data_IF_693904791351
#
_entry.id   IF_693904791351
#
_cell.length_a   1.000
_cell.length_b   1.000
_cell.length_c   1.000
_cell.angle_alpha   90.00
_cell.angle_beta   90.00
_cell.angle_gamma   90.00
#
_symmetry.space_group_name_H-M   'P 1'
#
loop_
_entity.id
_entity.type
_entity.pdbx_description
1 polymer ?
#
# COMPACT_ATOMS: atom_id res chain seq x y z
N UNK A 1 4.57 1.23 13.84
CA UNK A 1 3.31 1.35 14.01
C UNK A 1 2.70 0.06 13.03
N UNK A 2 1.26 0.01 13.37
CA UNK A 2 0.92 -1.43 13.37
C UNK A 2 0.33 -1.30 11.56
N UNK A 3 1.11 -2.12 10.84
CA UNK A 3 0.44 -2.14 9.79
C UNK A 3 -1.29 -2.65 9.25
N UNK A 4 -1.77 -2.70 10.42
CA UNK A 4 -3.22 -2.87 10.13
C UNK A 4 -3.57 -1.35 10.35
N UNK A 5 -2.89 -0.66 10.54
CA UNK A 5 -3.56 0.78 11.30
C UNK A 5 -3.09 2.05 9.68
N UNK A 6 -2.23 1.29 9.02
CA UNK A 6 -1.50 2.28 7.50
C UNK A 6 -2.89 2.26 6.59
N UNK A 7 -2.54 4.37 6.30
CA UNK A 7 -3.31 4.62 5.82
C UNK A 7 -2.73 5.73 4.76
N UNK A 8 -3.63 6.17 3.80
CA UNK A 8 -2.84 7.22 2.84
C UNK A 8 -1.98 6.92 2.83
N UNK A 9 -0.71 8.19 2.75
CA UNK A 9 0.81 8.09 2.26
C UNK A 9 1.55 7.64 2.59
N UNK A 10 1.57 7.10 4.08
CA UNK A 10 1.89 5.82 4.77
C UNK A 10 2.07 4.70 4.05
N UNK A 11 0.32 4.58 3.65
CA UNK A 11 0.40 2.56 3.13
C UNK A 11 0.88 2.99 1.77
N UNK A 12 1.06 4.11 0.79
CA UNK A 12 1.38 3.95 -0.55
C UNK A 12 3.15 3.73 -0.11
N UNK A 13 3.53 4.65 0.75
CA UNK A 13 5.11 4.33 0.61
C UNK A 13 5.24 3.14 1.36
N UNK A 14 4.80 2.76 2.12
CA UNK A 14 4.94 0.89 2.72
C UNK A 14 4.87 -0.01 1.52
N UNK A 15 3.58 0.11 0.64
CA UNK A 15 3.21 -0.90 -0.51
C UNK A 15 4.54 -0.56 -1.14
N UNK A 16 4.93 0.52 -1.84
CA UNK A 16 5.85 0.89 -3.06
C UNK A 16 7.37 -0.28 -1.96
N UNK A 17 7.23 0.00 -1.00
CA UNK A 17 8.96 -0.49 -0.12
C UNK A 17 8.38 -2.02 -0.17
N UNK A 18 7.64 -2.73 -0.56
CA UNK A 18 7.07 -4.24 -0.01
C UNK A 18 7.05 -4.76 -1.36
N UNK A 19 6.49 -3.88 -2.84
CA UNK A 19 7.25 -4.11 -3.80
C UNK A 19 8.71 -4.07 -4.23
N UNK A 20 9.51 -3.88 -3.31
CA UNK A 20 11.09 -4.00 -4.05
C UNK A 20 11.27 -2.53 -4.72
N UNK A 21 10.53 -1.04 -4.42
CA UNK A 21 10.83 -0.16 -5.08
C UNK A 21 10.97 0.97 -3.84
N UNK A 22 12.31 1.95 -4.70
CA UNK A 22 12.57 3.07 -3.85
C UNK A 22 11.85 3.78 -4.08
N UNK A 23 11.03 4.61 -2.53
CA UNK A 23 10.38 5.39 -2.35
C UNK A 23 9.98 6.61 -1.27
N UNK A 24 9.78 7.87 -1.77
CA UNK A 24 9.84 9.08 -0.90
C UNK A 24 8.42 9.41 -0.67
N UNK A 25 8.05 10.01 0.15
CA UNK A 25 6.91 11.29 0.51
C UNK A 25 7.37 12.24 0.44
N UNK A 26 7.02 13.06 -0.06
CA UNK A 26 6.75 14.33 -0.87
C UNK A 26 5.58 15.20 0.11
N UNK A 27 6.04 16.45 1.12
CA UNK A 27 5.49 16.68 1.31
C UNK A 27 4.85 18.28 0.99
N UNK A 28 3.64 19.49 1.50
CA UNK A 28 3.29 20.00 0.74
C UNK A 28 3.88 21.56 1.35
N UNK A 29 4.42 21.78 -0.02
CA UNK A 29 5.56 23.32 0.12
C UNK A 29 6.42 22.52 -0.84
N UNK A 30 7.04 21.09 -0.25
CA UNK A 30 8.35 20.23 -1.38
C UNK A 30 7.36 20.65 -2.47
N UNK A 31 8.97 20.05 -4.05
CA UNK A 31 8.90 20.47 -5.18
C UNK A 31 8.87 18.95 -5.80
N UNK A 32 8.40 18.69 -7.12
CA UNK A 32 8.38 17.68 -7.64
C UNK A 32 8.81 18.67 -9.53
N UNK A 33 9.83 17.72 -9.73
CA UNK A 33 10.04 18.33 -10.99
C UNK A 33 9.76 20.20 -10.94
N UNK A 34 10.26 20.67 -10.01
CA UNK A 34 9.79 22.50 -9.80
C UNK A 34 8.71 22.56 -9.60
N UNK A 35 7.82 22.01 -9.63
CA UNK A 35 6.27 22.05 -9.47
C UNK A 35 5.99 22.07 -7.72
N UNK A 36 5.42 22.79 -6.77
CA UNK A 36 5.22 22.81 -5.46
C UNK A 36 4.64 22.11 -5.73
N UNK A 37 3.88 21.06 -4.70
CA UNK A 37 2.88 20.02 -4.65
C UNK A 37 1.81 21.00 -3.16
N UNK A 38 0.73 20.58 -3.19
CA UNK A 38 -0.48 20.68 -2.50
C UNK A 38 -0.50 20.04 -1.37
N UNK A 39 -0.23 18.40 -1.68
CA UNK A 39 -0.43 17.72 -0.59
C UNK A 39 0.64 16.38 -0.49
N UNK A 40 0.11 15.62 0.66
CA UNK A 40 1.37 14.57 0.89
C UNK A 40 1.21 13.35 -0.53
N UNK A 41 2.44 12.90 -0.95
CA UNK A 41 2.57 12.49 -1.87
C UNK A 41 3.82 11.06 -1.81
N UNK A 42 3.15 10.09 -2.15
CA UNK A 42 4.35 8.96 -2.53
C UNK A 42 4.63 9.05 -3.77
N UNK A 43 6.14 8.79 -4.03
CA UNK A 43 6.99 9.07 -4.85
C UNK A 43 7.55 7.64 -5.01
N UNK A 44 7.19 7.02 -6.18
CA UNK A 44 8.51 5.48 -6.34
C UNK A 44 8.79 5.58 -7.36
N UNK A 45 9.44 4.65 -7.71
CA UNK A 45 10.51 4.36 -8.86
C UNK A 45 9.69 3.35 -9.55
N UNK A 46 8.95 3.20 -10.94
CA UNK A 46 8.98 1.92 -11.65
C UNK A 46 9.82 1.47 -11.85
N UNK A 47 10.29 0.37 -12.08
CA UNK A 47 11.26 -0.29 -12.70
C UNK A 47 11.11 0.48 -14.07
N UNK A 48 13.02 0.93 -14.43
CA UNK A 48 13.28 1.26 -15.83
C UNK A 48 12.82 2.59 -16.13
N UNK A 49 11.78 3.22 -15.44
CA UNK A 49 11.32 4.52 -15.61
C UNK A 49 11.56 5.79 -14.62
N UNK A 50 10.99 7.00 -14.38
CA UNK A 50 10.83 8.02 -13.87
C UNK A 50 10.47 8.03 -12.60
N UNK A 51 10.45 8.24 -11.65
CA UNK A 51 9.93 8.83 -10.16
C UNK A 51 8.10 9.13 -10.82
N UNK A 52 7.21 8.63 -10.01
CA UNK A 52 5.86 8.57 -10.44
C UNK A 52 5.08 8.54 -9.35
N UNK A 53 4.11 9.48 -9.06
CA UNK A 53 3.26 9.31 -7.97
C UNK A 53 2.44 7.90 -7.87
N UNK A 54 2.72 7.58 -6.79
CA UNK A 54 1.84 6.10 -6.52
C UNK A 54 1.04 6.23 -5.65
N UNK A 55 -0.74 6.42 -5.65
CA UNK A 55 -1.38 6.40 -4.99
C UNK A 55 -1.98 5.12 -4.72
N UNK A 56 -1.31 3.95 -4.20
CA UNK A 56 -1.84 2.73 -4.27
C UNK A 56 -3.06 2.50 -3.51
N UNK A 57 -2.95 3.32 -2.43
CA UNK A 57 -4.49 3.39 -1.63
C UNK A 57 -5.67 3.24 -2.25
N UNK A 58 -5.79 4.60 -3.11
CA UNK A 58 -7.14 4.91 -3.97
C UNK A 58 -7.20 4.68 -5.50
N UNK A 59 -6.31 4.44 -6.03
CA UNK A 59 -5.69 4.06 -7.99
C UNK A 59 -5.32 2.85 -7.70
N UNK A 60 -6.63 2.24 -8.59
CA UNK A 60 -6.30 0.58 -8.92
C UNK A 60 -5.31 0.39 -10.31
N UNK A 61 -5.11 1.48 -11.07
CA UNK A 61 -4.32 1.35 -11.91
C UNK A 61 -3.00 0.81 -11.11
N UNK A 62 -2.57 1.78 -10.18
CA UNK A 62 -1.47 1.30 -8.91
C UNK A 62 -1.06 -0.17 -8.52
N UNK A 63 -2.53 -0.26 -7.83
CA UNK A 63 -2.96 -1.86 -7.09
C UNK A 63 -3.43 -2.93 -7.49
N UNK A 64 -4.11 -2.42 -8.52
CA UNK A 64 -4.38 -3.83 -9.41
C UNK A 64 -3.52 -4.80 -9.54
N UNK A 65 -2.42 -4.44 -10.58
CA UNK A 65 -1.45 -5.65 -10.85
C UNK A 65 -0.75 -5.87 -9.43
N UNK A 66 -0.81 -5.46 -8.77
CA UNK A 66 -0.03 -6.40 -7.43
C UNK A 66 -1.18 -7.50 -6.85
N UNK A 67 -2.50 -6.75 -6.39
CA UNK A 67 -3.38 -7.48 -6.22
C UNK A 67 -3.61 -8.67 -7.49
N UNK A 68 -3.30 -9.01 -8.35
CA UNK A 68 -3.04 -9.77 -9.42
C UNK A 68 -2.22 -10.88 -9.31
N UNK A 69 -0.67 -10.10 -8.99
CA UNK A 69 0.24 -11.18 -8.88
C UNK A 69 0.50 -11.78 -7.89
N UNK A 70 0.29 -11.25 -6.83
CA UNK A 70 0.18 -12.00 -5.60
C UNK A 70 -0.89 -12.65 -4.66
N UNK A 71 -1.59 -12.63 -5.99
CA UNK A 71 -3.17 -13.55 -5.22
C UNK A 71 -3.78 -13.04 -4.02
N UNK A 72 -4.19 -11.83 -3.95
CA UNK A 72 -4.94 -11.29 -2.93
C UNK A 72 -6.30 -11.04 -3.48
N UNK A 73 -7.07 -11.79 -2.11
CA UNK A 73 -8.40 -12.14 -2.07
C UNK A 73 -8.80 -11.38 -1.56
N UNK A 74 -10.05 -10.36 -2.04
CA UNK A 74 -10.89 -9.32 -1.03
C UNK A 74 -11.86 -9.37 -0.95
N UNK A 75 -13.04 -9.53 0.36
CA UNK A 75 -14.43 -9.75 0.19
C UNK A 75 -14.66 -8.53 1.23
N UNK A 76 -15.96 -8.32 0.99
CA UNK A 76 -16.93 -7.46 2.11
C UNK A 76 -17.34 -7.96 2.69
N UNK A 77 -16.87 -7.83 4.31
CA UNK A 77 -17.56 -7.79 5.74
C UNK A 77 -18.94 -7.88 6.14
N UNK A 78 -20.15 -7.91 5.46
CA UNK A 78 -21.30 -7.45 6.00
C UNK A 78 -21.56 -7.09 7.07
N UNK A 79 -21.07 -7.59 8.24
CA UNK A 79 -21.48 -7.11 9.60
C UNK A 79 -20.36 -6.71 9.96
N UNK A 80 -18.78 -6.44 9.71
CA UNK A 80 -18.19 -5.64 10.31
C UNK A 80 -18.65 -3.77 9.20
N UNK A 81 -19.49 -4.26 7.96
CA UNK A 81 -18.72 -3.11 7.14
C UNK A 81 -17.39 -2.50 6.83
N UNK A 82 -16.83 -3.33 6.89
CA UNK A 82 -15.61 -3.34 6.31
C UNK A 82 -14.99 -4.46 4.67
N UNK A 83 -14.21 -4.13 4.17
CA UNK A 83 -13.31 -4.93 3.36
C UNK A 83 -12.30 -6.30 4.05
N UNK A 84 -12.12 -7.22 3.49
CA UNK A 84 -10.96 -8.00 4.02
C UNK A 84 -10.35 -8.24 2.78
N UNK A 85 -9.21 -8.48 3.72
CA UNK A 85 -8.23 -9.10 2.34
C UNK A 85 -7.24 -10.37 2.74
N UNK A 86 -6.94 -10.87 2.37
CA UNK A 86 -6.14 -12.12 2.23
C UNK A 86 -5.14 -12.53 1.02
N UNK A 87 -3.79 -12.68 1.35
CA UNK A 87 -3.21 -13.16 0.25
C UNK A 87 -3.18 -14.56 0.30
N UNK A 88 -3.24 -15.14 -0.66
CA UNK A 88 -3.84 -16.67 -0.75
C UNK A 88 -2.31 -17.24 -2.29
N UNK A 89 -1.86 -17.40 -1.14
CA UNK A 89 -0.17 -17.84 -1.34
C UNK A 89 0.46 -19.37 -1.59
N UNK A 90 -0.97 -19.68 -1.57
CA UNK A 90 -1.30 -21.42 -1.55
C UNK A 90 -1.29 -22.34 -0.77
N UNK A 91 -0.82 -21.77 0.44
CA UNK A 91 -0.70 -22.60 2.04
C UNK A 91 -2.73 -22.48 2.49
N UNK A 92 -2.42 -24.20 2.83
CA UNK A 92 -3.78 -24.04 3.30
C UNK A 92 -4.08 -23.50 4.46
N UNK A 93 -3.09 -23.12 5.59
CA UNK A 93 -3.62 -22.17 7.01
C UNK A 93 -3.73 -20.93 6.46
N UNK A 94 -5.14 -20.42 6.84
CA UNK A 94 -5.63 -19.34 6.47
C UNK A 94 -4.76 -18.05 7.86
N UNK A 95 -4.00 -17.33 6.99
CA UNK A 95 -3.47 -15.66 7.89
C UNK A 95 -4.39 -15.27 7.86
N UNK A 96 -4.15 -14.34 8.97
CA UNK A 96 -5.54 -13.74 9.55
C UNK A 96 -5.71 -12.57 8.29
N UNK A 97 -6.53 -12.22 8.33
CA UNK A 97 -7.24 -11.47 7.51
C UNK A 97 -6.51 -9.81 7.78
N UNK A 98 -6.27 -8.80 6.66
CA UNK A 98 -6.14 -7.16 6.65
C UNK A 98 -7.94 -6.79 6.71
N UNK A 99 -8.27 -5.46 7.15
CA UNK A 99 -9.36 -5.21 7.01
C UNK A 99 -9.14 -3.65 6.76
N UNK A 100 -10.42 -3.11 6.04
CA UNK A 100 -9.67 -1.95 5.50
C UNK A 100 -11.19 -0.87 4.99
N UNK A 101 -11.28 0.27 5.20
CA UNK A 101 -12.55 1.11 4.49
C UNK A 101 -12.96 0.68 3.02
N UNK A 102 -11.82 0.18 2.24
CA UNK A 102 -12.15 -0.13 0.85
C UNK A 102 -11.25 -1.25 0.40
N UNK A 103 -11.57 -2.05 -0.64
CA UNK A 103 -10.46 -3.15 -0.47
C UNK A 103 -9.49 -2.61 -1.32
N UNK A 104 -8.68 -1.59 -1.81
CA UNK A 104 -7.81 -1.42 -1.84
C UNK A 104 -6.61 -1.01 -0.76
N UNK A 105 -7.43 -0.73 0.54
CA UNK A 105 -6.30 -0.02 1.51
C UNK A 105 -6.36 -1.73 1.96
N UNK A 106 -7.34 -2.37 2.08
CA UNK A 106 -7.38 -4.09 2.85
C UNK A 106 -6.08 -4.49 2.25
N UNK A 107 -6.32 -4.30 0.78
CA UNK A 107 -5.33 -5.24 -0.11
C UNK A 107 -4.05 -5.28 -0.02
N UNK A 108 -3.83 -3.53 0.05
CA UNK A 108 -2.46 -3.04 0.61
C UNK A 108 -1.78 -3.31 1.46
N UNK A 109 -2.65 -3.50 2.40
CA UNK A 109 -2.41 -3.91 4.25
C UNK A 109 -1.55 -4.95 4.10
N UNK A 110 -2.19 -6.08 3.32
CA UNK A 110 -2.30 -7.27 3.82
C UNK A 110 -1.41 -7.73 2.71
N UNK A 111 -0.60 -6.97 1.47
CA UNK A 111 0.78 -7.03 0.87
C UNK A 111 1.89 -6.71 1.93
N UNK A 112 1.95 -5.38 2.66
CA UNK A 112 2.74 -4.90 2.97
C UNK A 112 2.82 -6.03 4.37
N UNK A 113 1.69 -6.31 4.88
CA UNK A 113 2.01 -7.53 5.93
C UNK A 113 2.26 -8.63 5.64
N UNK A 114 2.31 -9.13 4.71
CA UNK A 114 3.07 -10.24 4.09
C UNK A 114 4.65 -9.96 3.73
N UNK A 115 4.79 -8.90 3.39
CA UNK A 115 6.23 -8.51 3.72
C UNK A 115 7.14 -7.82 4.53
N UNK A 116 6.75 -7.54 5.41
CA UNK A 116 7.30 -6.91 6.61
C UNK A 116 6.20 -7.57 7.89
N UNK A 117 5.39 -8.37 8.03
CA UNK A 117 4.69 -8.65 9.82
C UNK A 117 4.05 -7.44 10.05
N UNK A 118 3.74 -7.39 11.41
CA UNK A 118 2.25 -6.64 11.93
C UNK A 118 2.45 -5.22 11.93
N UNK A 119 4.08 -4.90 12.34
CA UNK A 119 4.34 -3.57 12.49
C UNK A 119 5.32 -3.36 11.13
N UNK A 120 5.92 -1.71 11.06
CA UNK A 120 7.14 -1.28 10.71
C UNK A 120 7.40 0.09 11.01
N UNK A 121 8.44 0.48 10.42
CA UNK A 121 9.08 1.68 11.55
C UNK A 121 7.71 2.69 11.14
N UNK A 122 8.08 3.55 12.63
CA UNK A 122 7.37 4.92 12.58
C UNK A 122 7.95 5.86 11.71
N UNK A 123 9.28 5.81 11.62
CA UNK A 123 9.71 6.74 10.51
C UNK A 123 9.96 6.07 8.83
N UNK A 124 9.95 7.05 8.45
CA UNK A 124 10.02 7.07 6.94
C UNK A 124 11.32 7.71 6.50
N UNK A 125 12.18 7.08 6.03
CA UNK A 125 13.24 6.98 5.07
C UNK A 125 12.21 7.52 4.21
N UNK A 126 13.35 8.76 3.67
CA UNK A 126 13.20 9.61 2.47
C UNK A 126 14.77 9.23 1.72
#
# INVERSE_FOLDING_TARGET
MKTAELDGVLLDYWTARADGRTAKIVRPGEKINRIMVDCDMCIALTPGYAKWWQPFHVYWGSAGPIIEREHIGVTFGKFAGQWHALVLDGHIVPTPTMTGPTPMIAAMRAFVRMKFGDEVPDEVQS
#
